data_IF_962841010501
#
_entry.id   IF_962841010501
#
_cell.length_a   1.000
_cell.length_b   1.000
_cell.length_c   1.000
_cell.angle_alpha   90.00
_cell.angle_beta   90.00
_cell.angle_gamma   90.00
#
_symmetry.space_group_name_H-M   'P 1'
#
loop_
_entity.id
_entity.type
_entity.pdbx_description
1 polymer ?
#
# COMPACT_ATOMS: atom_id res chain seq x y z
N UNK A 1 -7.71 0.59 3.71
CA UNK A 1 -7.44 1.41 4.70
C UNK A 1 -8.51 3.00 4.88
N UNK A 2 -8.17 3.62 6.04
CA UNK A 2 -9.50 4.63 5.85
C UNK A 2 -8.72 5.94 5.98
N UNK A 3 -9.06 6.88 5.27
CA UNK A 3 -8.58 8.04 5.62
C UNK A 3 -9.09 8.74 7.00
N UNK A 4 -8.90 8.87 8.29
CA UNK A 4 -8.59 9.71 9.41
C UNK A 4 -8.07 11.24 9.49
N UNK A 5 -7.80 11.59 10.40
CA UNK A 5 -7.79 12.87 10.99
C UNK A 5 -6.25 13.31 11.73
N UNK A 6 -6.14 11.84 12.38
CA UNK A 6 -5.39 11.79 13.73
C UNK A 6 -4.11 11.75 13.96
N UNK A 7 -3.20 11.46 12.76
CA UNK A 7 -2.08 11.50 12.33
C UNK A 7 -1.38 11.90 10.83
N UNK A 8 -0.29 12.91 11.17
CA UNK A 8 -0.11 13.75 9.64
C UNK A 8 0.13 12.59 8.74
N UNK A 9 0.59 11.67 8.91
CA UNK A 9 1.18 10.33 8.13
C UNK A 9 -0.06 9.38 8.63
N UNK A 10 -0.44 8.83 7.87
CA UNK A 10 -1.02 7.40 8.19
C UNK A 10 -0.11 6.18 7.49
N UNK A 11 -0.43 5.38 8.52
CA UNK A 11 0.59 3.41 7.98
C UNK A 11 -0.02 2.48 7.60
N UNK A 12 -0.17 1.80 6.71
CA UNK A 12 -0.69 0.53 6.93
C UNK A 12 -0.17 -0.60 5.95
N UNK A 13 0.29 -1.94 6.66
CA UNK A 13 1.33 -2.65 5.97
C UNK A 13 -0.03 -4.02 5.43
N UNK A 14 0.45 -4.66 4.73
CA UNK A 14 -0.31 -5.84 4.01
C UNK A 14 0.40 -6.85 4.07
N UNK A 15 -0.12 -7.96 4.28
CA UNK A 15 0.34 -9.56 4.59
C UNK A 15 -0.10 -10.41 3.68
N UNK A 16 0.49 -11.51 3.56
CA UNK A 16 -0.01 -12.76 3.12
C UNK A 16 0.63 -13.49 2.98
N UNK A 17 0.14 -14.86 3.99
CA UNK A 17 1.19 -15.83 4.58
C UNK A 17 2.26 -15.29 5.50
N UNK A 18 1.84 -14.85 6.37
CA UNK A 18 2.44 -13.99 7.43
C UNK A 18 3.98 -13.15 6.83
N UNK A 19 4.38 -12.60 5.39
CA UNK A 19 4.63 -12.29 4.61
C UNK A 19 4.43 -11.14 4.31
N UNK A 20 4.81 -9.91 4.58
CA UNK A 20 4.95 -8.37 4.27
C UNK A 20 4.95 -8.48 2.93
N UNK A 21 4.09 -8.06 1.82
CA UNK A 21 3.97 -7.64 0.43
C UNK A 21 4.44 -6.43 0.11
N UNK A 22 3.16 -5.52 0.88
CA UNK A 22 3.53 -4.02 0.63
C UNK A 22 2.91 -3.42 1.89
N UNK A 23 3.57 -1.99 1.33
CA UNK A 23 3.18 -0.54 2.71
C UNK A 23 2.25 0.55 2.19
N UNK A 24 1.51 0.67 2.33
CA UNK A 24 1.05 1.82 1.95
C UNK A 24 0.74 3.03 2.83
N UNK A 25 1.62 4.20 2.63
CA UNK A 25 1.75 4.98 3.29
C UNK A 25 0.45 6.79 2.85
N UNK A 26 -0.09 7.04 3.65
CA UNK A 26 -0.75 8.29 2.93
C UNK A 26 -0.65 10.37 3.92
N UNK A 27 0.13 10.99 3.03
CA UNK A 27 0.24 11.94 3.62
C UNK A 27 -0.50 13.17 3.55
N UNK A 28 -1.39 13.75 4.92
CA UNK A 28 -2.34 14.59 4.82
C UNK A 28 -2.29 15.60 4.23
N UNK A 29 -0.74 16.06 4.22
CA UNK A 29 -0.24 17.85 3.87
C UNK A 29 -0.63 18.03 2.30
N UNK A 30 -0.01 16.17 1.07
CA UNK A 30 0.19 16.16 -0.13
C UNK A 30 -0.65 15.34 -0.15
N UNK A 31 -1.95 14.87 0.37
CA UNK A 31 -2.77 14.10 -0.27
C UNK A 31 -2.60 13.18 -1.12
N UNK A 32 -1.45 12.60 -1.15
CA UNK A 32 -1.12 11.19 -2.21
C UNK A 32 -0.80 10.41 -1.34
N UNK A 33 -1.03 8.64 -1.63
CA UNK A 33 -0.76 8.12 -0.81
C UNK A 33 0.64 7.17 -1.44
N UNK A 34 1.50 6.91 -1.11
CA UNK A 34 2.66 6.14 -1.45
C UNK A 34 2.59 4.32 -0.97
N UNK A 35 3.20 3.52 -2.18
CA UNK A 35 2.77 2.45 -2.14
C UNK A 35 4.04 1.27 -2.15
N UNK A 36 4.78 1.26 -1.30
CA UNK A 36 6.36 0.46 -1.00
C UNK A 36 6.32 -0.81 -1.17
N UNK A 37 6.37 -2.03 -2.29
CA UNK A 37 6.38 -3.28 -2.53
C UNK A 37 7.66 -3.53 -1.87
N UNK A 38 8.00 -4.96 -1.62
CA UNK A 38 8.97 -5.37 -0.77
C UNK A 38 9.72 -6.53 -1.96
N UNK A 39 9.35 -6.91 -3.17
CA UNK A 39 8.93 -7.94 -3.54
C UNK A 39 8.58 -8.09 -5.11
N UNK A 40 9.03 -7.41 -5.92
CA UNK A 40 10.41 -6.26 -6.43
C UNK A 40 9.87 -5.00 -5.49
N UNK A 41 11.82 -4.59 -5.28
CA UNK A 41 11.63 -3.47 -4.67
C UNK A 41 11.08 -2.46 -5.58
N UNK A 42 9.81 -1.78 -5.20
CA UNK A 42 9.05 -0.96 -6.41
C UNK A 42 7.98 0.39 -5.20
N UNK A 43 8.15 1.55 -5.81
CA UNK A 43 7.50 2.47 -5.24
C UNK A 43 6.26 3.65 -6.27
N UNK A 44 5.35 3.85 -5.95
CA UNK A 44 4.24 4.17 -6.56
C UNK A 44 3.59 4.97 -5.75
N UNK A 45 3.32 6.50 -6.48
CA UNK A 45 2.40 7.23 -5.78
C UNK A 45 1.40 7.39 -6.25
N UNK A 46 0.02 7.63 -5.73
CA UNK A 46 -1.06 7.72 -6.18
C UNK A 46 -2.10 9.05 -5.30
N UNK A 47 -2.88 9.57 -6.40
CA UNK A 47 -4.20 10.83 -5.83
C UNK A 47 -5.56 9.95 -5.71
N UNK A 48 -5.43 8.90 -6.11
CA UNK A 48 -6.69 8.37 -5.71
C UNK A 48 -6.59 6.96 -4.96
N UNK A 49 -7.34 6.68 -3.63
CA UNK A 49 -7.36 5.29 -2.84
C UNK A 49 -7.68 4.39 -3.43
N UNK A 50 -8.46 4.29 -4.57
CA UNK A 50 -9.39 2.89 -5.11
C UNK A 50 -8.16 2.87 -6.65
N UNK A 51 -7.18 3.13 -6.81
CA UNK A 51 -5.88 2.75 -7.29
C UNK A 51 -4.88 2.05 -6.62
N UNK A 52 -4.64 2.57 -5.06
CA UNK A 52 -4.05 2.19 -4.08
C UNK A 52 -4.44 0.97 -3.82
N UNK A 53 -5.94 0.55 -3.79
CA UNK A 53 -6.56 -0.69 -3.34
C UNK A 53 -6.58 -1.36 -4.38
N UNK A 54 -6.29 -1.53 -5.94
CA UNK A 54 -6.01 -2.36 -7.07
C UNK A 54 -4.57 -2.70 -6.87
N UNK A 55 -3.75 -1.48 -6.91
CA UNK A 55 -2.35 -1.91 -6.47
C UNK A 55 -1.84 -3.02 -5.54
N UNK A 56 -2.52 -2.91 -3.95
CA UNK A 56 -2.49 -3.76 -3.52
C UNK A 56 -2.96 -5.16 -3.31
N UNK A 57 -4.08 -5.33 -4.07
CA UNK A 57 -4.83 -6.59 -4.39
C UNK A 57 -3.63 -7.30 -5.16
N UNK A 58 -3.24 -6.28 -6.25
CA UNK A 58 -2.23 -6.97 -7.45
C UNK A 58 -1.18 -7.32 -7.13
N UNK A 59 -0.61 -6.91 -6.00
CA UNK A 59 0.61 -7.32 -5.33
C UNK A 59 0.45 -8.53 -4.43
N UNK A 60 -0.42 -8.50 -3.47
CA UNK A 60 -0.93 -9.25 -3.12
C UNK A 60 -1.18 -11.03 -3.79
N UNK A 61 -2.15 -10.99 -4.76
CA UNK A 61 -2.33 -12.07 -5.59
C UNK A 61 -0.88 -12.65 -6.43
N UNK A 62 -0.16 -11.56 -6.61
CA UNK A 62 1.08 -11.67 -7.09
C UNK A 62 1.65 -12.82 -6.63
N UNK A 63 2.14 -12.39 -5.18
CA UNK A 63 2.65 -13.19 -4.13
C UNK A 63 2.01 -14.64 -4.14
N UNK A 64 0.89 -14.50 -4.25
CA UNK A 64 -0.22 -15.82 -4.11
C UNK A 64 0.11 -17.20 -5.53
N UNK A 65 0.79 -16.10 -6.31
CA UNK A 65 0.60 -17.01 -7.83
C UNK A 65 2.29 -17.57 -7.68
N UNK A 66 3.28 -17.17 -6.77
CA UNK A 66 4.74 -17.94 -6.66
C UNK A 66 4.32 -19.17 -5.69
N UNK A 67 3.73 -18.85 -4.83
CA UNK A 67 3.66 -20.42 -4.04
C UNK A 67 2.60 -21.42 -4.55
#
# INVERSE_FOLDING_TARGET
>A
MQVDISNPVQQRRFEKFGIEVCRVEYNHRTKLFTVNEYRPEYEAEFDDLDLVAIEVYESLAELASVF
#
